data_IF_874978597138
#
_entry.id   IF_874978597138
#
_cell.length_a   1.000
_cell.length_b   1.000
_cell.length_c   1.000
_cell.angle_alpha   90.00
_cell.angle_beta   90.00
_cell.angle_gamma   90.00
#
_symmetry.space_group_name_H-M   'P 1'
#
loop_
_entity.id
_entity.type
_entity.pdbx_description
1 polymer ?
#
# COMPACT_ATOMS: atom_id res chain seq x y z
N UNK A 1 33.61 51.95 64.54
CA UNK A 1 32.05 50.92 64.05
C UNK A 1 31.41 51.72 62.93
N UNK A 2 31.57 53.16 62.69
CA UNK A 2 30.81 53.80 61.40
C UNK A 2 31.46 53.05 60.10
N UNK A 3 32.23 53.21 59.62
CA UNK A 3 33.16 52.01 58.74
C UNK A 3 33.28 51.24 58.38
N UNK A 4 32.93 49.92 59.11
CA UNK A 4 32.17 48.60 59.24
C UNK A 4 30.93 48.39 58.79
N UNK A 5 30.03 49.20 58.85
CA UNK A 5 28.07 49.51 58.36
C UNK A 5 28.29 50.11 56.58
N UNK A 6 29.30 50.61 56.76
CA UNK A 6 29.24 51.42 55.33
C UNK A 6 29.58 50.43 54.13
N UNK A 7 30.52 49.07 54.65
CA UNK A 7 31.27 48.38 53.89
C UNK A 7 29.79 46.90 53.64
N UNK A 8 29.46 46.32 54.60
CA UNK A 8 28.23 45.39 55.01
C UNK A 8 26.56 46.26 54.26
N UNK A 9 26.82 47.11 54.21
CA UNK A 9 25.76 48.28 53.32
C UNK A 9 25.85 48.20 51.58
N UNK A 10 27.35 48.21 50.89
CA UNK A 10 27.74 48.43 49.50
C UNK A 10 27.87 46.96 48.99
N UNK A 11 27.91 45.67 50.29
CA UNK A 11 27.63 44.41 49.73
C UNK A 11 26.31 43.85 49.32
N UNK A 12 25.87 44.16 50.42
CA UNK A 12 24.19 43.98 50.25
C UNK A 12 23.45 44.87 49.09
N UNK A 13 23.72 45.65 48.61
CA UNK A 13 23.18 46.35 47.49
C UNK A 13 23.78 45.71 46.14
N UNK A 14 24.97 45.35 46.27
CA UNK A 14 25.25 44.02 44.67
C UNK A 14 24.59 42.84 44.64
N UNK A 15 24.02 42.10 45.81
CA UNK A 15 23.42 41.04 45.40
C UNK A 15 21.69 40.93 45.14
N UNK A 16 21.27 42.42 44.44
CA UNK A 16 19.75 42.37 43.77
C UNK A 16 19.92 42.63 42.51
N UNK A 17 21.02 42.43 41.82
CA UNK A 17 20.90 42.72 40.35
C UNK A 17 21.34 41.28 39.21
N UNK A 18 20.81 40.11 39.73
CA UNK A 18 20.80 38.82 39.51
C UNK A 18 19.66 37.91 38.85
N UNK A 19 18.57 38.97 38.71
CA UNK A 19 16.97 38.42 38.28
C UNK A 19 16.91 38.87 37.02
N UNK A 20 17.82 38.00 36.23
CA UNK A 20 17.93 37.97 34.29
C UNK A 20 16.60 37.44 34.68
N UNK A 21 15.08 38.46 34.36
CA UNK A 21 13.82 37.91 33.62
C UNK A 21 14.22 37.47 32.54
N UNK A 22 14.37 35.94 32.58
CA UNK A 22 13.64 35.39 31.49
C UNK A 22 12.57 35.13 31.00
N UNK A 23 12.40 36.40 29.90
CA UNK A 23 11.12 36.03 29.31
C UNK A 23 10.59 34.93 29.01
N UNK A 24 9.15 34.67 28.97
CA UNK A 24 9.20 32.52 29.15
C UNK A 24 8.84 32.59 27.50
N UNK A 25 9.36 32.05 27.12
CA UNK A 25 8.93 31.99 25.28
C UNK A 25 8.03 31.66 25.12
N UNK A 26 7.66 32.58 24.13
CA UNK A 26 6.01 32.72 23.92
C UNK A 26 5.76 31.62 22.89
N UNK A 27 5.37 30.64 23.10
CA UNK A 27 5.05 29.56 22.69
C UNK A 27 4.16 29.61 21.40
N UNK A 28 4.68 30.09 20.07
CA UNK A 28 4.18 29.96 18.76
C UNK A 28 2.66 29.85 18.45
N UNK A 29 1.78 30.55 18.37
CA UNK A 29 0.12 30.06 17.81
C UNK A 29 0.45 29.06 16.53
N UNK A 30 -0.31 28.42 16.62
CA UNK A 30 -0.08 27.49 15.46
C UNK A 30 -1.32 26.93 14.79
N UNK A 31 -1.58 26.58 13.70
CA UNK A 31 -2.29 25.92 13.26
C UNK A 31 -2.02 24.24 12.58
N UNK A 32 -2.93 23.31 12.63
CA UNK A 32 -2.68 22.13 12.32
C UNK A 32 -3.53 21.19 11.06
N UNK A 33 -3.21 22.16 10.14
CA UNK A 33 -4.55 21.16 9.13
C UNK A 33 -3.55 20.14 8.22
N UNK A 34 -4.56 19.11 7.72
CA UNK A 34 -4.47 17.71 7.11
C UNK A 34 -5.04 18.09 5.44
N UNK A 35 -4.25 17.62 4.50
CA UNK A 35 -4.42 17.95 3.19
C UNK A 35 -4.27 16.47 2.57
N UNK A 36 -4.75 16.06 1.57
CA UNK A 36 -5.24 14.59 0.97
C UNK A 36 -4.77 14.82 -0.41
N UNK A 37 -4.60 13.93 -1.38
CA UNK A 37 -3.79 13.99 -2.59
C UNK A 37 -4.09 12.58 -3.35
N UNK A 38 -4.50 12.58 -4.48
CA UNK A 38 -5.12 11.38 -5.20
C UNK A 38 -4.36 11.38 -6.63
N UNK A 39 -3.89 10.51 -7.29
CA UNK A 39 -3.49 10.84 -8.59
C UNK A 39 -4.49 8.88 -9.34
N UNK A 40 -4.78 9.23 -10.30
CA UNK A 40 -5.84 7.83 -10.60
C UNK A 40 -4.46 7.08 -11.95
N UNK A 41 -4.02 6.01 -11.81
CA UNK A 41 -3.64 5.48 -12.77
C UNK A 41 -3.84 4.46 -13.51
N UNK A 42 -3.28 3.99 -14.61
CA UNK A 42 -4.07 2.75 -14.99
C UNK A 42 -2.90 1.58 -14.90
N UNK A 43 -3.30 0.54 -14.48
CA UNK A 43 -2.80 -0.78 -14.04
C UNK A 43 -1.45 -1.04 -14.84
N UNK A 44 -0.59 -1.74 -15.12
CA UNK A 44 0.32 -2.14 -16.38
C UNK A 44 0.89 -3.49 -15.81
N UNK A 45 0.41 -3.55 -14.94
CA UNK A 45 0.83 -5.08 -14.13
C UNK A 45 -0.17 -5.92 -13.40
N UNK A 46 -0.85 -7.70 -13.87
CA UNK A 46 -1.74 -8.51 -12.67
C UNK A 46 -1.31 -9.25 -11.62
N UNK A 47 -0.71 -9.38 -10.85
CA UNK A 47 -0.72 -10.48 -9.97
C UNK A 47 -1.75 -12.05 -10.32
N UNK A 48 -1.61 -12.45 -9.98
CA UNK A 48 -2.72 -13.79 -10.38
C UNK A 48 -1.95 -14.96 -9.55
N UNK A 49 -2.99 -15.51 -8.75
CA UNK A 49 -2.26 -16.77 -7.67
C UNK A 49 -2.92 -17.88 -7.79
N UNK A 50 -1.99 -18.98 -8.51
CA UNK A 50 -3.03 -19.97 -9.11
C UNK A 50 -2.90 -21.33 -7.90
N UNK A 51 -4.03 -21.89 -8.14
CA UNK A 51 -3.70 -23.15 -6.52
C UNK A 51 -3.99 -24.34 -7.21
N UNK A 52 -2.63 -25.48 -7.24
CA UNK A 52 -2.59 -26.73 -7.95
C UNK A 52 -2.93 -27.77 -6.75
N UNK A 53 -3.97 -28.14 -6.77
CA UNK A 53 -4.49 -28.91 -6.06
C UNK A 53 -4.44 -30.38 -6.16
N UNK A 54 -4.09 -31.52 -5.25
CA UNK A 54 -3.56 -32.97 -5.56
C UNK A 54 -4.15 -33.78 -4.26
N UNK A 55 -5.33 -34.72 -4.12
CA UNK A 55 -5.24 -35.63 -3.43
C UNK A 55 -5.74 -36.61 -3.03
N UNK A 56 -5.34 -37.75 -2.39
CA UNK A 56 -5.17 -39.01 -2.39
C UNK A 56 -4.67 -40.09 -0.99
N UNK A 57 -4.42 -40.78 -1.16
CA UNK A 57 -4.57 -42.20 -0.18
C UNK A 57 -2.90 -42.41 0.60
N UNK A 58 -2.07 -42.02 -0.51
CA UNK A 58 -0.54 -41.68 -0.18
C UNK A 58 0.11 -40.77 -1.28
N UNK A 59 0.78 -40.40 0.21
CA UNK A 59 1.74 -38.85 0.03
C UNK A 59 2.44 -38.87 -0.46
N UNK A 60 3.37 -39.95 -1.51
CA UNK A 60 4.27 -39.65 -2.21
C UNK A 60 3.20 -39.67 -3.27
N UNK A 61 2.90 -40.47 -3.63
CA UNK A 61 1.79 -40.44 -5.05
C UNK A 61 1.36 -39.41 -5.27
N UNK A 62 0.74 -38.49 -3.84
CA UNK A 62 -0.33 -37.32 -3.94
C UNK A 62 0.95 -36.59 -4.69
N UNK A 63 1.78 -36.41 -3.91
CA UNK A 63 2.98 -34.89 -4.21
C UNK A 63 3.49 -35.30 -5.38
N UNK A 64 3.40 -36.29 -6.53
CA UNK A 64 4.19 -36.83 -7.60
C UNK A 64 3.21 -35.92 -8.70
N UNK A 65 2.03 -36.09 -8.30
CA UNK A 65 0.86 -35.48 -8.86
C UNK A 65 0.35 -34.62 -8.74
N UNK A 66 0.82 -33.86 -7.78
CA UNK A 66 0.74 -32.48 -7.63
C UNK A 66 1.96 -31.78 -8.67
N UNK A 67 3.09 -32.41 -8.17
CA UNK A 67 4.12 -32.03 -9.06
C UNK A 67 3.88 -31.72 -10.56
N UNK A 68 3.59 -32.98 -11.75
CA UNK A 68 3.37 -32.97 -12.96
C UNK A 68 2.01 -32.27 -13.00
N UNK A 69 1.08 -32.07 -12.30
CA UNK A 69 0.08 -30.94 -13.06
C UNK A 69 0.34 -29.34 -12.48
N UNK A 70 1.25 -29.23 -11.39
CA UNK A 70 2.03 -27.96 -11.49
C UNK A 70 2.64 -27.64 -12.63
N UNK A 71 4.28 -28.43 -12.86
CA UNK A 71 4.52 -28.05 -14.06
C UNK A 71 3.28 -27.98 -15.63
N UNK A 72 2.26 -28.79 -15.64
CA UNK A 72 1.82 -28.81 -16.80
C UNK A 72 0.92 -27.33 -17.14
N UNK A 73 0.59 -26.40 -15.64
CA UNK A 73 0.03 -25.46 -15.26
C UNK A 73 1.02 -24.39 -15.62
N UNK A 74 2.54 -24.39 -15.13
CA UNK A 74 3.45 -23.06 -15.44
C UNK A 74 3.78 -23.60 -17.23
N UNK A 75 3.57 -24.87 -18.00
CA UNK A 75 4.13 -24.69 -19.11
C UNK A 75 2.84 -24.40 -19.79
N UNK A 76 1.65 -24.58 -19.03
CA UNK A 76 0.18 -23.61 -19.79
C UNK A 76 0.64 -21.81 -19.86
N UNK A 77 0.82 -21.33 -18.84
CA UNK A 77 0.97 -20.28 -18.45
C UNK A 77 2.26 -19.66 -19.35
N UNK A 78 3.27 -20.39 -19.22
CA UNK A 78 4.45 -19.69 -20.37
C UNK A 78 3.83 -19.59 -21.96
N UNK A 79 2.87 -20.39 -22.06
CA UNK A 79 2.54 -20.74 -23.62
C UNK A 79 1.71 -19.84 -23.99
N UNK A 80 1.00 -19.03 -22.85
CA UNK A 80 -0.34 -18.21 -22.94
C UNK A 80 0.52 -17.02 -22.90
N UNK A 81 2.23 -16.63 -22.58
CA UNK A 81 2.89 -15.66 -22.82
C UNK A 81 3.87 -15.10 -21.88
N UNK A 82 4.00 -15.45 -20.51
CA UNK A 82 4.51 -15.16 -19.42
C UNK A 82 6.03 -15.52 -19.33
N UNK A 83 6.82 -14.36 -19.05
CA UNK A 83 8.07 -15.08 -18.88
C UNK A 83 8.64 -15.54 -17.54
N UNK A 84 9.27 -17.22 -17.79
CA UNK A 84 10.12 -17.74 -16.35
C UNK A 84 10.28 -16.92 -15.32
N UNK A 85 10.66 -16.02 -15.77
CA UNK A 85 11.13 -14.90 -14.53
C UNK A 85 10.08 -13.98 -13.58
N UNK A 86 8.59 -14.54 -13.96
CA UNK A 86 7.59 -13.57 -13.56
C UNK A 86 6.42 -14.91 -12.79
N UNK A 87 7.07 -16.42 -13.17
CA UNK A 87 6.35 -17.41 -12.36
C UNK A 87 7.02 -17.76 -11.05
N UNK A 88 6.54 -17.72 -10.05
CA UNK A 88 6.95 -18.69 -8.88
C UNK A 88 6.06 -19.06 -7.94
N UNK A 89 6.52 -20.00 -7.34
CA UNK A 89 5.83 -21.01 -6.23
C UNK A 89 6.01 -20.53 -5.17
N UNK A 90 4.66 -19.31 -4.38
CA UNK A 90 4.23 -18.93 -3.51
C UNK A 90 3.77 -19.53 -2.13
N UNK A 91 3.08 -20.91 -1.93
CA UNK A 91 3.13 -21.67 -0.89
C UNK A 91 3.08 -22.61 -1.07
N UNK A 92 3.73 -23.95 -0.98
CA UNK A 92 3.38 -25.55 -0.81
C UNK A 92 3.56 -25.89 0.99
N UNK A 93 2.05 -26.67 0.74
CA UNK A 93 1.62 -27.70 1.80
C UNK A 93 1.10 -29.11 1.90
N UNK A 94 1.88 -29.61 2.20
CA UNK A 94 0.98 -31.37 2.36
C UNK A 94 0.33 -31.17 3.66
N UNK A 95 -1.44 -31.53 3.59
CA UNK A 95 -2.21 -31.71 5.38
C UNK A 95 -2.41 -33.12 5.00
N UNK A 96 -2.88 -33.85 5.72
CA UNK A 96 -3.87 -35.03 6.38
C UNK A 96 -4.93 -34.75 6.82
N UNK A 97 -5.91 -35.27 6.17
CA UNK A 97 -7.06 -34.74 6.57
C UNK A 97 -7.90 -35.82 7.42
N UNK A 98 -8.02 -35.09 8.47
CA UNK A 98 -8.87 -36.48 10.03
C UNK A 98 -9.88 -35.78 9.70
N UNK A 99 -11.29 -35.73 9.09
CA UNK A 99 -12.50 -35.77 8.87
C UNK A 99 -12.72 -37.48 8.78
N UNK A 100 -14.19 -37.43 9.41
CA UNK A 100 -14.35 -38.79 9.41
C UNK A 100 -14.79 -38.98 7.91
N UNK A 101 -15.13 -37.44 7.05
CA UNK A 101 -15.45 -37.91 5.72
C UNK A 101 -14.26 -38.89 4.75
N UNK A 102 -12.82 -38.56 4.86
CA UNK A 102 -11.85 -38.84 3.91
C UNK A 102 -10.52 -39.07 5.54
N UNK A 103 -10.80 -39.65 6.58
CA UNK A 103 -9.70 -39.98 7.32
C UNK A 103 -8.55 -40.46 7.00
N UNK A 104 -7.48 -39.82 7.35
CA UNK A 104 -5.68 -40.10 6.38
C UNK A 104 -5.81 -39.79 5.23
N UNK A 105 -6.54 -39.39 4.32
CA UNK A 105 -6.15 -38.74 3.21
C UNK A 105 -5.27 -37.14 2.97
N UNK A 106 -4.54 -37.54 2.23
CA UNK A 106 -3.35 -36.12 2.24
C UNK A 106 -4.08 -35.50 1.18
N UNK A 107 -3.63 -34.34 1.28
CA UNK A 107 -3.84 -32.81 -0.16
C UNK A 107 -2.54 -32.20 0.19
N UNK A 108 -2.13 -32.01 -1.56
CA UNK A 108 -0.88 -31.52 -1.57
C UNK A 108 -1.82 -30.50 -2.32
N UNK A 109 -0.84 -29.00 -1.70
CA UNK A 109 -1.31 -28.07 -2.62
C UNK A 109 -0.35 -27.18 -3.11
N UNK A 110 -0.48 -26.87 -3.50
CA UNK A 110 0.99 -25.79 -4.48
C UNK A 110 -0.02 -23.92 -5.27
N UNK A 111 0.48 -23.66 -5.09
CA UNK A 111 0.12 -22.21 -5.61
C UNK A 111 1.28 -21.36 -5.96
N UNK A 112 1.04 -21.07 -7.16
CA UNK A 112 2.22 -20.33 -7.77
C UNK A 112 1.57 -19.43 -8.38
N UNK A 113 2.02 -18.16 -7.74
CA UNK A 113 2.30 -16.94 -8.07
C UNK A 113 2.43 -16.34 -9.62
N UNK A 114 1.86 -15.92 -10.47
CA UNK A 114 2.45 -15.11 -11.74
C UNK A 114 2.20 -13.83 -11.80
N UNK A 115 3.23 -12.97 -13.05
CA UNK A 115 3.31 -11.71 -12.91
C UNK A 115 2.76 -11.14 -14.18
N UNK A 116 1.87 -11.40 -14.82
CA UNK A 116 1.35 -10.78 -16.07
C UNK A 116 1.46 -8.78 -16.16
N UNK A 117 2.57 -9.10 -17.35
CA UNK A 117 3.03 -7.65 -17.57
C UNK A 117 2.17 -7.25 -18.54
N UNK A 118 1.07 -7.68 -19.40
CA UNK A 118 0.13 -7.10 -20.20
C UNK A 118 -0.99 -7.27 -19.67
N UNK A 119 -1.82 -6.29 -18.64
CA UNK A 119 -3.21 -6.34 -18.35
C UNK A 119 -3.95 -7.14 -19.06
N UNK A 120 -3.93 -6.87 -20.67
CA UNK A 120 -4.73 -7.67 -21.80
C UNK A 120 -4.32 -9.47 -21.93
N UNK A 121 -3.52 -9.55 -21.20
CA UNK A 121 -3.25 -11.28 -21.57
C UNK A 121 -3.87 -12.22 -20.65
N UNK A 122 -4.28 -11.37 -19.69
CA UNK A 122 -4.73 -11.77 -18.43
C UNK A 122 -5.81 -12.87 -18.32
N UNK A 123 -6.81 -12.51 -18.87
CA UNK A 123 -7.98 -13.69 -19.03
C UNK A 123 -7.60 -14.67 -19.95
N UNK A 124 -6.02 -14.68 -20.99
CA UNK A 124 -5.80 -15.62 -21.75
C UNK A 124 -4.76 -16.48 -20.81
N UNK A 125 -4.53 -15.89 -20.07
CA UNK A 125 -3.25 -16.91 -18.96
C UNK A 125 -4.59 -17.57 -17.73
N UNK A 126 -4.97 -16.98 -17.80
CA UNK A 126 -6.52 -17.75 -16.57
C UNK A 126 -6.81 -18.70 -17.30
N UNK A 127 -7.42 -18.37 -18.55
CA UNK A 127 -7.63 -19.74 -19.20
C UNK A 127 -7.24 -20.77 -19.64
N UNK A 128 -5.89 -20.25 -19.63
CA UNK A 128 -4.95 -21.57 -20.49
C UNK A 128 -4.21 -22.44 -18.84
N UNK A 129 -4.02 -21.43 -17.48
CA UNK A 129 -4.00 -22.42 -16.48
C UNK A 129 -4.94 -23.36 -15.87
N UNK A 130 -6.36 -23.00 -16.54
CA UNK A 130 -6.85 -23.47 -15.59
C UNK A 130 -8.13 -24.59 -16.49
N UNK A 131 -7.55 -24.57 -17.82
CA UNK A 131 -7.88 -25.23 -19.33
C UNK A 131 -7.90 -26.92 -18.13
N UNK A 132 -8.96 -27.93 -19.16
CA UNK A 132 -8.78 -29.43 -18.94
C UNK A 132 -7.53 -30.00 -19.06
N UNK A 133 -6.82 -30.74 -18.09
CA UNK A 133 -5.40 -31.02 -18.31
C UNK A 133 -4.07 -30.38 -17.90
N UNK A 134 -4.52 -28.79 -17.95
CA UNK A 134 -3.47 -28.11 -17.35
C UNK A 134 -2.98 -28.08 -15.76
N UNK A 135 -3.96 -28.69 -14.45
CA UNK A 135 -3.13 -28.81 -14.13
C UNK A 135 -3.53 -27.51 -12.29
N UNK A 136 -3.98 -26.39 -12.74
CA UNK A 136 -4.52 -25.61 -11.55
C UNK A 136 -6.02 -26.06 -12.18
N UNK A 137 -6.28 -25.55 -10.57
CA UNK A 137 -7.57 -26.00 -10.03
C UNK A 137 -8.46 -24.70 -9.71
N UNK A 138 -8.45 -23.14 -10.18
CA UNK A 138 -8.57 -22.15 -9.51
C UNK A 138 -7.53 -21.08 -9.70
N UNK A 139 -8.46 -19.90 -9.23
CA UNK A 139 -7.40 -18.64 -8.94
C UNK A 139 -7.96 -18.48 -7.26
N UNK A 140 -6.87 -17.88 -6.58
CA UNK A 140 -6.95 -17.49 -5.19
C UNK A 140 -6.83 -16.11 -5.03
N UNK A 141 -6.28 -15.59 -5.77
CA UNK A 141 -6.04 -14.14 -5.85
C UNK A 141 -5.77 -13.35 -7.03
N UNK A 142 -5.98 -12.06 -6.77
CA UNK A 142 -6.42 -11.22 -8.09
C UNK A 142 -5.47 -9.80 -7.94
N UNK A 143 -4.53 -9.46 -8.23
CA UNK A 143 -4.24 -7.75 -7.99
C UNK A 143 -3.92 -7.06 -9.17
N UNK A 144 -4.55 -5.66 -9.85
CA UNK A 144 -3.70 -5.44 -10.58
C UNK A 144 -2.79 -4.63 -9.83
N UNK A 145 -1.78 -4.06 -10.28
CA UNK A 145 -0.42 -3.47 -9.73
C UNK A 145 0.18 -2.35 -11.36
N UNK A 146 0.83 -1.55 -10.04
CA UNK A 146 1.73 -0.55 -11.17
C UNK A 146 3.32 -0.26 -10.94
N UNK A 147 3.64 -0.89 -11.81
CA UNK A 147 5.16 -1.15 -11.83
C UNK A 147 6.43 -0.17 -11.13
N UNK A 148 6.05 1.09 -11.87
CA UNK A 148 6.14 2.38 -11.09
C UNK A 148 5.21 3.16 -10.12
N UNK A 149 5.16 3.02 -9.19
CA UNK A 149 4.65 3.85 -8.32
C UNK A 149 4.65 5.62 -7.94
N UNK A 150 6.63 5.39 -8.18
CA UNK A 150 6.72 6.94 -7.53
C UNK A 150 6.92 7.89 -8.60
N UNK A 151 6.57 8.05 -9.67
CA UNK A 151 5.87 9.09 -10.13
C UNK A 151 4.48 9.70 -10.08
N UNK A 152 3.60 8.96 -9.83
CA UNK A 152 1.97 8.99 -9.15
C UNK A 152 2.11 9.48 -7.79
N UNK A 153 2.93 8.73 -6.57
CA UNK A 153 3.61 9.28 -5.18
C UNK A 153 3.58 10.28 -5.16
N UNK A 154 4.73 10.73 -6.09
CA UNK A 154 5.21 12.53 -6.44
C UNK A 154 4.19 13.53 -6.49
N UNK A 155 3.17 12.93 -7.19
CA UNK A 155 2.43 13.91 -8.04
C UNK A 155 1.28 13.53 -6.45
N UNK A 156 0.75 12.60 -6.04
CA UNK A 156 -0.32 12.73 -5.01
C UNK A 156 0.11 13.49 -3.96
N UNK A 157 1.77 13.52 -3.43
CA UNK A 157 2.72 14.29 -2.30
C UNK A 157 2.07 15.71 -2.55
N UNK A 158 2.28 16.43 -3.81
CA UNK A 158 2.10 17.45 -4.36
C UNK A 158 0.95 18.11 -4.03
N UNK A 159 -0.15 17.34 -4.33
CA UNK A 159 -1.83 17.77 -4.57
C UNK A 159 -2.05 17.90 -2.77
N UNK A 160 -1.33 16.40 -2.16
CA UNK A 160 -1.75 17.26 -0.77
C UNK A 160 -1.55 18.04 0.19
N UNK A 161 0.65 18.55 0.28
CA UNK A 161 0.68 19.31 0.46
C UNK A 161 0.39 20.49 0.28
N UNK A 162 -0.27 20.53 -1.19
CA UNK A 162 -1.25 22.15 -1.84
C UNK A 162 -2.51 21.92 -0.91
N UNK A 163 -3.30 20.84 -0.79
CA UNK A 163 -4.30 21.10 -0.36
C UNK A 163 -4.10 20.96 1.46
N UNK A 164 -3.64 21.19 2.03
CA UNK A 164 -3.25 21.47 3.52
C UNK A 164 -3.18 22.96 3.25
N UNK A 165 -2.13 23.42 2.65
CA UNK A 165 -1.90 24.79 2.57
C UNK A 165 -3.17 25.44 2.27
N UNK A 166 -3.94 25.21 1.32
CA UNK A 166 -5.28 26.28 0.93
C UNK A 166 -5.86 26.05 2.17
N UNK A 167 -6.22 24.99 3.00
CA UNK A 167 -6.91 24.50 3.81
C UNK A 167 -6.23 25.49 5.16
N UNK A 168 -5.04 25.55 5.49
CA UNK A 168 -4.13 26.47 6.24
C UNK A 168 -4.80 28.07 6.46
N UNK A 169 -4.70 28.41 5.18
CA UNK A 169 -4.61 29.91 4.21
C UNK A 169 -5.93 30.07 4.44
N UNK A 170 -7.64 29.26 4.15
CA UNK A 170 -8.73 29.36 4.29
C UNK A 170 -8.96 29.90 5.68
N UNK A 171 -8.25 28.84 6.98
CA UNK A 171 -8.34 28.75 8.75
C UNK A 171 -8.21 29.93 9.02
N UNK A 172 -7.27 30.32 8.47
CA UNK A 172 -6.33 31.41 9.19
C UNK A 172 -7.05 32.74 8.56
N UNK A 173 -7.35 32.96 7.32
CA UNK A 173 -7.80 33.74 6.99
C UNK A 173 -9.04 34.29 7.58
N UNK A 174 -10.15 33.16 7.80
CA UNK A 174 -11.54 33.70 8.51
C UNK A 174 -11.36 33.93 9.59
N UNK A 175 -10.23 33.11 10.39
CA UNK A 175 -10.20 33.83 11.97
C UNK A 175 -9.38 34.98 12.02
N UNK A 176 -9.23 35.85 10.78
CA UNK A 176 -8.23 36.97 11.03
C UNK A 176 -6.57 36.85 11.25
N UNK A 177 -6.06 35.91 11.08
CA UNK A 177 -4.72 35.32 11.39
C UNK A 177 -4.06 35.38 9.68
N UNK A 178 -2.95 35.25 9.84
CA UNK A 178 -1.82 34.94 8.69
C UNK A 178 -1.37 33.51 8.95
N UNK A 179 -1.18 32.57 7.75
CA UNK A 179 -0.29 31.61 7.82
C UNK A 179 1.09 32.11 8.20
N UNK A 180 2.11 31.38 8.59
CA UNK A 180 3.33 32.10 8.84
C UNK A 180 4.47 30.29 8.31
N UNK A 181 5.24 30.33 9.14
CA UNK A 181 6.22 29.46 8.75
C UNK A 181 5.76 27.99 9.11
N UNK A 182 6.18 26.92 8.30
CA UNK A 182 5.80 25.16 8.76
C UNK A 182 7.06 25.13 9.95
N UNK A 183 6.26 24.69 10.86
CA UNK A 183 7.20 23.77 11.94
C UNK A 183 7.01 22.38 11.89
N UNK A 184 6.24 21.51 10.93
CA UNK A 184 6.04 20.14 11.41
C UNK A 184 5.33 20.01 10.10
N UNK A 185 5.89 18.45 9.40
CA UNK A 185 5.21 17.84 8.42
C UNK A 185 5.17 16.20 8.56
N UNK A 186 4.17 15.68 8.82
CA UNK A 186 3.93 14.50 9.09
C UNK A 186 2.87 13.57 7.68
N UNK A 187 3.84 13.16 6.91
CA UNK A 187 3.32 12.16 6.18
C UNK A 187 2.86 10.84 6.89
N UNK A 188 1.44 11.03 6.74
CA UNK A 188 0.12 9.58 6.73
C UNK A 188 0.56 8.55 6.23
N UNK A 189 -0.10 7.59 5.99
CA UNK A 189 -0.25 6.28 5.92
C UNK A 189 -0.61 6.70 3.87
N UNK A 190 -0.04 6.18 3.27
CA UNK A 190 -0.13 6.20 1.67
C UNK A 190 -0.82 5.22 1.24
N UNK A 191 -1.83 5.15 0.86
CA UNK A 191 -2.78 3.79 0.34
C UNK A 191 -2.98 3.70 -1.21
N UNK A 192 -3.06 2.63 -1.54
CA UNK A 192 -3.30 1.81 -3.25
C UNK A 192 -4.69 1.61 -2.90
N UNK A 193 -5.75 2.09 -3.82
CA UNK A 193 -6.63 1.39 -3.57
C UNK A 193 -7.59 1.27 -5.18
N UNK A 194 -8.40 0.47 -5.46
CA UNK A 194 -9.04 0.38 -7.13
C UNK A 194 -9.94 1.45 -7.02
N UNK A 195 -10.39 2.36 -8.08
CA UNK A 195 -10.82 2.76 -8.40
C UNK A 195 -12.06 2.59 -8.58
N UNK A 196 -13.39 1.65 -8.41
CA UNK A 196 -14.15 1.40 -9.15
C UNK A 196 -15.33 2.73 -9.34
N UNK A 197 -14.83 3.15 -10.04
CA UNK A 197 -15.59 4.59 -10.52
C UNK A 197 -16.33 3.56 -12.14
N UNK A 198 -17.91 3.66 -12.31
CA UNK A 198 -18.83 3.18 -12.83
C UNK A 198 -17.65 2.80 -14.35
N UNK A 199 -17.90 1.79 -14.33
CA UNK A 199 -17.82 0.72 -15.40
C UNK A 199 -18.70 0.75 -16.73
N UNK A 200 -18.52 1.73 -17.42
CA UNK A 200 -19.38 1.26 -18.68
C UNK A 200 -19.50 0.15 -19.03
N UNK A 201 -20.50 -0.60 -18.51
CA UNK A 201 -20.41 -1.87 -19.33
C UNK A 201 -20.26 -2.30 -20.78
N UNK A 202 -18.93 -2.20 -21.19
CA UNK A 202 -19.01 -2.85 -22.44
C UNK A 202 -19.71 -3.94 -22.83
N UNK A 203 -20.63 -3.77 -23.94
CA UNK A 203 -21.37 -4.73 -24.17
C UNK A 203 -20.49 -6.40 -24.39
N UNK A 204 -20.60 -7.33 -23.49
CA UNK A 204 -20.21 -8.51 -23.65
C UNK A 204 -20.20 -9.35 -25.16
N UNK A 205 -19.56 -9.16 -25.70
CA UNK A 205 -19.22 -10.49 -27.04
C UNK A 205 -19.06 -11.31 -26.61
N UNK A 206 -20.12 -12.14 -27.26
CA UNK A 206 -19.99 -14.04 -27.04
C UNK A 206 -18.76 -14.88 -27.65
N UNK A 207 -17.73 -14.37 -26.74
CA UNK A 207 -16.90 -15.17 -26.40
C UNK A 207 -16.22 -16.30 -25.74
N UNK A 208 -15.88 -17.30 -25.63
CA UNK A 208 -15.58 -18.37 -24.97
C UNK A 208 -14.03 -17.64 -23.97
N UNK A 209 -13.79 -16.90 -23.85
CA UNK A 209 -12.66 -16.25 -23.66
C UNK A 209 -13.26 -15.08 -21.81
N UNK A 210 -12.70 -15.66 -20.99
CA UNK A 210 -12.23 -14.62 -20.04
C UNK A 210 -11.98 -13.61 -20.30
N UNK A 211 -12.84 -12.16 -20.18
CA UNK A 211 -12.41 -10.85 -20.63
C UNK A 211 -12.59 -9.86 -19.18
N UNK A 212 -11.51 -9.68 -18.65
CA UNK A 212 -10.86 -9.00 -17.35
C UNK A 212 -10.69 -7.79 -17.78
N UNK A 213 -11.47 -6.73 -17.98
CA UNK A 213 -11.70 -5.30 -17.63
C UNK A 213 -10.46 -4.62 -16.52
N UNK A 214 -9.41 -4.36 -16.68
CA UNK A 214 -8.54 -3.19 -15.67
C UNK A 214 -9.05 -1.92 -15.31
N UNK A 215 -9.56 -1.58 -13.92
CA UNK A 215 -9.59 -0.28 -13.48
C UNK A 215 -8.42 0.58 -12.97
N UNK A 216 -9.17 1.84 -12.70
CA UNK A 216 -7.67 2.57 -12.37
C UNK A 216 -7.53 2.35 -11.33
N UNK A 217 -6.40 2.83 -10.64
CA UNK A 217 -5.69 2.56 -9.11
C UNK A 217 -5.38 4.05 -9.16
N UNK A 218 -6.13 4.28 -7.45
CA UNK A 218 -5.76 5.37 -7.11
C UNK A 218 -4.80 5.45 -6.15
N UNK A 219 -3.81 6.44 -5.81
CA UNK A 219 -2.59 6.43 -5.53
C UNK A 219 -2.65 7.71 -4.67
N UNK A 220 -2.79 7.67 -3.58
CA UNK A 220 -3.77 8.56 -2.29
C UNK A 220 -2.37 8.67 -1.42
N UNK A 221 -1.70 10.13 -1.75
CA UNK A 221 -1.01 10.81 -0.09
C UNK A 221 -1.69 11.64 0.78
N UNK A 222 -1.61 11.54 1.99
CA UNK A 222 -2.20 11.92 2.76
C UNK A 222 -1.14 12.78 4.15
N UNK A 223 -0.92 14.06 3.82
CA UNK A 223 -0.02 14.86 5.30
C UNK A 223 -0.82 15.73 6.17
N UNK A 224 -0.22 16.10 7.31
CA UNK A 224 -0.70 16.62 8.69
C UNK A 224 0.37 18.19 8.68
N UNK A 225 0.40 19.76 8.32
CA UNK A 225 0.96 19.87 8.52
C UNK A 225 0.83 21.01 9.92
N UNK A 226 1.79 21.81 10.63
CA UNK A 226 1.66 22.32 11.28
C UNK A 226 2.48 23.79 11.00
N UNK A 227 1.28 24.97 11.39
CA UNK A 227 2.19 26.23 10.58
C UNK A 227 1.95 27.00 11.54
N UNK A 228 3.05 27.95 11.94
CA UNK A 228 2.74 28.95 12.59
C UNK A 228 1.54 30.25 12.47
N UNK A 229 0.99 31.03 13.21
CA UNK A 229 0.17 32.14 12.49
C UNK A 229 -0.05 33.12 13.38
N UNK A 230 -0.09 34.36 12.28
CA UNK A 230 0.37 35.68 12.95
C UNK A 230 -1.19 36.14 12.76
#
# INVERSE_FOLDING_TARGET
MKKIVLAASAVLALSLTSCTFNKPAETPRYITVSGSGTVSVSPDLVSVKFIVRSSGWNVSQTAERNAINTNNAIEAIKGAGVADDDIFTSDYKITQDNSQAYPGQYTVRNTISVIVRNPDLTGKVIDAAVKQNTGANGVTDFEYMVSDRSTALRQARTLAIKDAQDAANLLAGASGCKVGNVLEIYENYTSTSRNDGVMLAKAANANTETTIEPGKLDITSNVTIKYTIE
#
